data_IF_223813927857
#
_entry.id   IF_223813927857
#
_cell.length_a   1.000
_cell.length_b   1.000
_cell.length_c   1.000
_cell.angle_alpha   90.00
_cell.angle_beta   90.00
_cell.angle_gamma   90.00
#
_symmetry.space_group_name_H-M   'P 1'
#
loop_
_entity.id
_entity.type
_entity.pdbx_description
1 polymer ?
#
# COMPACT_ATOMS: atom_id res chain seq x y z
N UNK A 1 1.20 43.53 6.83
CA UNK A 1 -0.33 43.05 6.54
C UNK A 1 0.03 41.65 6.47
N UNK A 2 -1.72 41.13 6.97
CA UNK A 2 -2.02 40.35 6.90
C UNK A 2 -1.81 39.07 6.04
N UNK A 3 -1.67 37.91 6.12
CA UNK A 3 -1.43 37.08 4.97
C UNK A 3 -2.24 36.51 4.53
N UNK A 4 -3.89 37.00 4.75
CA UNK A 4 -4.99 36.08 4.74
C UNK A 4 -5.53 37.25 3.73
N UNK A 5 -5.54 38.23 3.07
CA UNK A 5 -6.31 39.50 2.49
C UNK A 5 -6.37 38.80 1.06
N UNK A 6 -5.97 37.27 0.63
CA UNK A 6 -6.48 36.84 -0.29
C UNK A 6 -7.00 35.67 -0.67
N UNK A 7 -7.31 35.23 0.96
CA UNK A 7 -8.49 34.21 1.22
C UNK A 7 -9.54 34.13 0.81
N UNK A 8 -10.36 33.53 -0.26
CA UNK A 8 -11.61 33.12 -0.65
C UNK A 8 -12.19 32.83 0.15
N UNK A 9 -13.34 32.83 0.89
CA UNK A 9 -14.11 32.44 1.98
C UNK A 9 -15.14 31.95 1.21
N UNK A 10 -15.73 32.24 0.25
CA UNK A 10 -16.91 31.80 -0.71
C UNK A 10 -16.61 30.60 -1.31
N UNK A 11 -18.23 29.68 -1.28
CA UNK A 11 -18.50 28.50 -2.43
C UNK A 11 -17.62 29.20 -3.47
N UNK A 12 -16.49 28.12 -4.17
CA UNK A 12 -16.19 28.32 -5.46
C UNK A 12 -16.86 27.84 -6.45
N UNK A 13 -17.39 28.97 -7.52
CA UNK A 13 -17.83 29.23 -8.71
C UNK A 13 -17.44 28.89 -10.07
N UNK A 14 -17.07 28.15 -11.12
CA UNK A 14 -16.66 28.03 -11.54
C UNK A 14 -16.93 28.63 -12.96
N UNK A 15 -16.35 29.68 -14.11
CA UNK A 15 -17.06 30.23 -15.27
C UNK A 15 -16.43 29.12 -16.34
N UNK A 16 -18.03 28.74 -16.74
CA UNK A 16 -17.92 27.89 -17.78
C UNK A 16 -18.95 26.81 -17.44
N UNK A 17 -19.25 25.79 -18.24
CA UNK A 17 -20.49 24.57 -18.56
C UNK A 17 -20.17 23.76 -16.46
N UNK A 18 -21.36 23.57 -16.10
CA UNK A 18 -21.29 23.30 -14.63
C UNK A 18 -20.85 22.41 -14.80
N UNK A 19 -19.98 21.76 -13.97
CA UNK A 19 -19.09 20.20 -13.29
C UNK A 19 -20.70 19.13 -13.09
N UNK A 20 -21.26 18.54 -13.55
CA UNK A 20 -22.20 17.81 -13.60
C UNK A 20 -22.06 17.39 -11.97
N UNK A 21 -21.21 17.43 -11.07
CA UNK A 21 -21.71 16.99 -9.85
C UNK A 21 -22.58 17.09 -9.30
N UNK A 22 -24.10 16.20 -9.46
CA UNK A 22 -24.67 15.39 -8.94
C UNK A 22 -25.14 16.24 -7.59
N UNK A 23 -26.36 16.74 -7.32
CA UNK A 23 -25.87 17.61 -5.71
C UNK A 23 -27.27 16.10 -5.19
N UNK A 24 -26.63 15.03 -5.43
CA UNK A 24 -27.39 13.89 -4.77
C UNK A 24 -26.73 13.55 -3.19
N UNK A 25 -27.54 13.81 -2.27
CA UNK A 25 -26.82 13.36 -1.17
C UNK A 25 -26.65 12.10 -0.66
N UNK A 26 -25.21 12.16 -0.60
CA UNK A 26 -24.88 10.72 -0.24
C UNK A 26 -25.49 9.69 0.95
N UNK A 27 -26.38 8.93 0.17
CA UNK A 27 -27.12 8.13 0.89
C UNK A 27 -25.96 7.24 1.37
N UNK A 28 -25.54 6.91 2.68
CA UNK A 28 -24.85 6.45 3.53
C UNK A 28 -25.09 5.01 3.55
N UNK A 29 -24.32 3.78 2.57
CA UNK A 29 -24.64 2.23 2.38
C UNK A 29 -24.38 1.82 3.57
N UNK A 30 -25.54 0.96 4.52
CA UNK A 30 -25.22 0.49 5.42
C UNK A 30 -24.02 -0.82 4.73
N UNK A 31 -23.37 -1.23 6.05
CA UNK A 31 -22.05 -1.90 5.82
C UNK A 31 -22.77 -3.30 6.46
N UNK A 32 -22.50 -4.59 5.25
CA UNK A 32 -22.70 -5.95 5.07
C UNK A 32 -21.55 -6.46 6.01
N UNK A 33 -21.72 -7.06 7.18
CA UNK A 33 -20.08 -7.98 7.52
C UNK A 33 -20.23 -9.20 6.46
N UNK A 34 -19.24 -8.85 6.34
CA UNK A 34 -18.53 -10.28 4.91
C UNK A 34 -17.72 -11.10 6.33
N UNK A 35 -18.03 -12.07 6.24
CA UNK A 35 -17.19 -12.95 7.01
C UNK A 35 -16.03 -13.43 6.18
N UNK A 36 -14.83 -13.43 7.27
CA UNK A 36 -13.34 -13.09 6.87
C UNK A 36 -12.96 -14.53 7.07
N UNK A 37 -13.22 -15.83 6.02
CA UNK A 37 -12.62 -17.10 5.91
C UNK A 37 -12.52 -17.22 3.99
N UNK A 38 -11.50 -17.43 3.34
CA UNK A 38 -11.57 -17.95 2.09
C UNK A 38 -11.25 -17.33 1.10
N UNK A 39 -9.95 -16.46 1.50
CA UNK A 39 -9.25 -15.20 0.10
C UNK A 39 -8.34 -15.66 0.30
N UNK A 40 -7.10 -17.04 0.36
CA UNK A 40 -5.91 -17.26 -0.48
C UNK A 40 -5.66 -17.57 -1.97
N UNK A 41 -6.84 -18.15 -2.57
CA UNK A 41 -6.60 -19.36 -3.57
C UNK A 41 -6.22 -18.74 -4.48
N UNK A 42 -6.85 -17.17 -4.86
CA UNK A 42 -7.35 -16.21 -6.08
C UNK A 42 -5.87 -15.33 -6.66
N UNK A 43 -4.92 -15.46 -5.60
CA UNK A 43 -4.23 -14.62 -5.92
C UNK A 43 -2.82 -14.87 -6.10
N UNK A 44 -2.46 -16.53 -6.43
CA UNK A 44 -1.01 -17.08 -6.50
C UNK A 44 -1.93 -17.29 -8.13
N UNK A 45 -3.07 -17.56 -8.33
CA UNK A 45 -3.37 -17.64 -10.09
C UNK A 45 -2.84 -16.65 -10.92
N UNK A 46 -3.55 -15.64 -10.39
CA UNK A 46 -3.30 -14.43 -11.53
C UNK A 46 -1.92 -14.09 -11.49
N UNK A 47 -0.85 -14.21 -10.31
CA UNK A 47 0.79 -14.02 -10.41
C UNK A 47 1.23 -14.90 -11.25
N UNK A 48 0.70 -16.22 -11.31
CA UNK A 48 1.24 -17.47 -12.16
C UNK A 48 1.50 -17.12 -13.81
N UNK A 49 0.02 -16.93 -13.86
CA UNK A 49 -0.47 -16.07 -15.78
C UNK A 49 0.09 -15.00 -16.55
N UNK A 50 0.23 -14.04 -15.28
CA UNK A 50 1.02 -12.63 -16.09
C UNK A 50 2.51 -12.77 -16.09
N UNK A 51 3.16 -13.62 -15.46
CA UNK A 51 4.57 -14.35 -15.31
C UNK A 51 4.65 -15.04 -16.79
N UNK A 52 3.92 -15.54 -17.33
CA UNK A 52 4.44 -16.51 -18.49
C UNK A 52 3.92 -15.86 -20.08
N UNK A 53 3.15 -14.30 -19.81
CA UNK A 53 3.04 -13.80 -20.84
C UNK A 53 3.97 -12.86 -21.44
N UNK A 54 4.94 -12.42 -20.02
CA UNK A 54 6.56 -11.63 -20.28
C UNK A 54 7.46 -12.41 -20.82
N UNK A 55 7.42 -13.19 -20.92
CA UNK A 55 8.42 -14.02 -21.34
C UNK A 55 8.65 -14.51 -22.70
N UNK A 56 7.55 -14.14 -23.65
CA UNK A 56 7.29 -14.51 -25.32
C UNK A 56 7.93 -13.26 -26.18
N UNK A 57 8.61 -12.29 -25.32
CA UNK A 57 8.84 -11.30 -26.11
C UNK A 57 10.55 -11.21 -25.97
N UNK A 58 11.40 -12.46 -26.12
CA UNK A 58 12.82 -12.69 -26.34
C UNK A 58 13.42 -11.30 -27.47
N UNK A 59 12.86 -10.06 -27.93
CA UNK A 59 13.53 -9.83 -28.75
C UNK A 59 13.25 -7.85 -28.66
N UNK A 60 12.92 -8.14 -27.47
CA UNK A 60 12.84 -6.34 -27.23
C UNK A 60 13.34 -5.88 -25.72
N UNK A 61 14.62 -6.95 -24.62
CA UNK A 61 14.95 -6.79 -23.57
C UNK A 61 16.09 -5.71 -23.53
N UNK A 62 16.45 -5.85 -24.86
CA UNK A 62 18.10 -5.35 -25.07
C UNK A 62 18.74 -4.32 -25.42
N UNK A 63 17.43 -2.95 -25.80
CA UNK A 63 17.78 -1.49 -26.36
C UNK A 63 17.16 -0.36 -25.10
N UNK A 64 16.25 -0.97 -24.06
CA UNK A 64 15.62 -0.03 -22.86
C UNK A 64 16.52 0.12 -21.62
N UNK A 65 17.65 -0.38 -21.95
CA UNK A 65 17.92 -0.60 -20.17
C UNK A 65 18.56 0.60 -19.01
N UNK A 66 18.41 1.84 -19.66
CA UNK A 66 18.65 2.78 -18.83
C UNK A 66 17.90 4.20 -18.57
N UNK A 67 17.34 4.46 -20.38
CA UNK A 67 16.63 5.64 -20.94
C UNK A 67 15.34 6.03 -20.08
N UNK A 68 14.93 4.60 -20.26
CA UNK A 68 12.94 4.40 -20.12
C UNK A 68 13.06 4.87 -18.67
N UNK A 69 14.61 4.39 -17.63
CA UNK A 69 14.08 4.65 -16.11
C UNK A 69 14.20 6.04 -16.00
N UNK A 70 15.16 6.96 -16.24
CA UNK A 70 15.20 8.40 -16.10
C UNK A 70 14.06 8.63 -16.47
N UNK A 71 13.27 8.43 -17.52
CA UNK A 71 12.45 9.20 -18.40
C UNK A 71 11.03 9.05 -17.24
N UNK A 72 10.68 8.05 -16.72
CA UNK A 72 10.04 7.71 -15.95
C UNK A 72 9.92 8.75 -14.80
N UNK A 73 11.15 8.70 -14.07
CA UNK A 73 11.19 9.70 -13.13
C UNK A 73 11.13 11.14 -13.33
N UNK A 74 11.52 11.53 -14.61
CA UNK A 74 10.97 12.85 -15.22
C UNK A 74 9.50 13.31 -15.03
N UNK A 75 8.85 12.14 -15.15
CA UNK A 75 7.14 12.63 -15.66
C UNK A 75 6.34 13.02 -14.11
N UNK A 76 7.53 12.45 -12.65
CA UNK A 76 6.53 12.34 -11.72
C UNK A 76 6.76 13.78 -11.05
N UNK A 77 5.58 14.02 -10.07
CA UNK A 77 5.34 15.13 -9.02
C UNK A 77 6.82 15.39 -8.25
N UNK A 78 7.03 16.37 -7.59
CA UNK A 78 8.40 16.03 -6.66
C UNK A 78 8.15 15.91 -5.50
N UNK A 79 6.55 15.50 -4.87
CA UNK A 79 5.97 14.52 -4.20
C UNK A 79 6.44 12.97 -3.96
N UNK A 80 5.61 12.60 -5.55
CA UNK A 80 6.09 11.42 -5.51
C UNK A 80 7.47 10.89 -6.03
N UNK A 81 8.81 11.90 -6.34
CA UNK A 81 9.54 11.56 -6.22
C UNK A 81 10.56 11.43 -4.96
N UNK A 82 9.93 12.50 -3.85
CA UNK A 82 9.85 12.26 -2.60
C UNK A 82 9.58 10.69 -2.14
N UNK A 83 8.83 10.75 -2.10
CA UNK A 83 7.79 9.44 -1.52
C UNK A 83 9.24 8.14 -2.30
N UNK A 84 9.32 8.03 -3.49
CA UNK A 84 9.65 6.57 -4.05
C UNK A 84 11.40 6.84 -2.87
N UNK A 85 11.94 8.13 -3.09
CA UNK A 85 13.52 7.81 -2.45
C UNK A 85 13.13 7.26 -0.97
N UNK A 86 12.16 7.75 -0.86
CA UNK A 86 11.80 7.49 1.21
C UNK A 86 11.90 5.80 0.61
N UNK A 87 10.59 5.48 0.39
CA UNK A 87 10.47 4.14 0.15
C UNK A 87 11.69 3.24 -0.31
N UNK A 88 12.50 3.52 -1.03
CA UNK A 88 13.97 3.25 -1.08
C UNK A 88 14.98 2.91 -0.16
N UNK A 89 15.08 4.19 0.73
CA UNK A 89 15.86 4.05 1.79
C UNK A 89 15.19 3.34 2.99
N UNK A 90 13.68 3.07 2.97
CA UNK A 90 12.89 2.21 3.89
C UNK A 90 13.50 0.76 2.89
N UNK A 91 13.59 0.78 2.15
CA UNK A 91 13.71 -0.94 1.76
C UNK A 91 14.64 -1.55 1.99
N UNK A 92 15.52 -0.76 1.64
CA UNK A 92 17.00 -0.83 1.94
C UNK A 92 17.45 -1.04 3.18
N UNK A 93 16.91 -0.40 4.20
CA UNK A 93 16.91 -0.43 5.55
C UNK A 93 16.27 -2.01 5.78
N UNK A 94 15.33 -2.21 5.64
CA UNK A 94 14.62 -4.11 5.68
C UNK A 94 15.15 -5.01 4.86
N UNK A 95 15.91 -4.76 3.67
CA UNK A 95 16.47 -6.00 2.77
C UNK A 95 17.89 -5.97 3.96
N UNK A 96 18.72 -5.10 4.49
CA UNK A 96 19.18 -5.49 5.37
C UNK A 96 19.12 -6.14 6.65
N UNK A 97 17.91 -6.14 7.19
CA UNK A 97 17.48 -6.68 8.63
C UNK A 97 16.98 -7.71 7.83
N UNK A 98 16.48 -7.69 6.92
CA UNK A 98 15.97 -9.84 6.59
C UNK A 98 17.04 -10.30 6.39
N UNK A 99 17.81 -9.79 5.67
CA UNK A 99 18.95 -10.70 4.82
C UNK A 99 20.19 -11.57 6.09
N UNK A 100 19.77 -10.41 7.34
CA UNK A 100 20.83 -11.45 8.69
C UNK A 100 20.69 -12.14 8.91
N UNK A 101 19.12 -12.90 8.52
CA UNK A 101 18.64 -14.12 8.89
C UNK A 101 17.99 -14.99 8.13
N UNK A 102 18.73 -16.39 8.51
CA UNK A 102 17.96 -17.83 7.41
C UNK A 102 16.19 -18.18 7.66
N UNK A 103 15.64 -18.22 6.40
CA UNK A 103 14.68 -18.90 6.65
C UNK A 103 13.98 -19.93 7.99
N UNK A 104 15.29 -20.63 8.21
CA UNK A 104 15.16 -21.16 9.13
C UNK A 104 14.75 -20.57 10.80
N UNK A 105 15.94 -20.00 10.99
CA UNK A 105 15.55 -19.06 11.80
C UNK A 105 14.30 -17.80 12.19
N UNK A 106 13.79 -17.30 11.16
CA UNK A 106 12.68 -17.00 10.56
C UNK A 106 11.65 -17.87 11.74
N UNK A 107 11.90 -19.01 10.67
CA UNK A 107 10.33 -19.73 11.14
C UNK A 107 10.65 -20.39 13.23
N UNK A 108 12.00 -20.26 13.54
CA UNK A 108 12.25 -20.75 15.01
C UNK A 108 11.71 -19.61 15.68
N UNK A 109 12.39 -18.12 15.59
CA UNK A 109 12.20 -16.91 16.19
C UNK A 109 10.44 -17.00 16.14
N UNK A 110 9.71 -17.06 14.95
CA UNK A 110 7.99 -17.44 14.77
C UNK A 110 7.30 -18.44 16.19
N UNK A 111 8.52 -19.37 16.41
CA UNK A 111 7.64 -20.86 16.64
C UNK A 111 8.12 -20.59 17.93
N UNK A 112 9.18 -19.79 18.41
CA UNK A 112 9.48 -19.29 19.94
C UNK A 112 8.09 -18.23 20.35
N UNK A 113 7.82 -17.39 19.36
CA UNK A 113 7.10 -16.15 19.45
C UNK A 113 5.37 -16.81 19.99
N UNK A 114 4.94 -17.84 18.81
CA UNK A 114 3.64 -18.70 19.19
C UNK A 114 3.72 -19.21 20.84
N UNK A 115 4.56 -19.92 20.97
CA UNK A 115 5.16 -20.42 22.38
C UNK A 115 5.27 -19.67 23.25
N UNK A 116 5.14 -18.38 23.61
CA UNK A 116 5.18 -17.46 24.41
C UNK A 116 3.95 -16.59 24.89
N UNK A 117 3.38 -16.51 23.44
CA UNK A 117 2.30 -15.55 23.29
C UNK A 117 1.00 -16.42 24.25
N UNK A 118 0.60 -15.71 24.93
CA UNK A 118 -0.57 -15.95 26.27
C UNK A 118 -1.97 -17.10 25.32
N UNK A 119 -2.22 -18.00 25.67
CA UNK A 119 -3.59 -18.34 25.25
C UNK A 119 -4.93 -17.71 25.83
N UNK A 120 -4.76 -16.93 26.53
CA UNK A 120 -5.81 -16.11 27.37
C UNK A 120 -5.56 -14.86 27.45
N UNK A 121 -6.18 -13.87 26.45
CA UNK A 121 -6.11 -12.24 26.68
C UNK A 121 -6.91 -11.26 27.65
N UNK A 122 -7.76 -11.82 28.37
CA UNK A 122 -8.36 -11.93 29.51
C UNK A 122 -7.77 -12.10 30.87
N UNK A 123 -8.93 -11.18 31.45
CA UNK A 123 -7.75 -10.92 32.79
C UNK A 123 -8.92 -11.88 33.85
N UNK A 124 -8.02 -12.70 34.28
CA UNK A 124 -9.35 -13.70 35.13
C UNK A 124 -10.24 -12.68 36.19
N UNK A 125 -10.95 -13.38 36.40
CA UNK A 125 -11.74 -12.82 37.34
C UNK A 125 -12.03 -12.88 38.94
N UNK A 126 -10.88 -11.89 39.36
CA UNK A 126 -10.44 -11.62 40.75
C UNK A 126 -12.14 -11.61 41.47
N UNK A 127 -12.74 -12.41 42.44
CA UNK A 127 -13.21 -12.56 43.55
C UNK A 127 -13.03 -11.80 44.75
N UNK A 128 -14.04 -11.30 45.53
CA UNK A 128 -13.22 -10.46 46.64
C UNK A 128 -13.54 -11.83 47.57
N UNK A 129 -12.78 -12.60 47.75
CA UNK A 129 -12.68 -13.72 48.94
C UNK A 129 -12.50 -12.14 50.41
#
# INVERSE_FOLDING_TARGET
MSGYDNVVTGKLKLKGKALDVKATGIKKKKKQKKDYEQIPQAVENELSEKQLADLNNEDAAKTFGDESSTRWYDHLTPAERRYIEQREKIDSKKLVKTSNKSHRDRIQDFNQYLANMSEHYDIPKVGPG
#
